data_IF_842571498116
#
_entry.id   IF_842571498116
#
_cell.length_a   1.000
_cell.length_b   1.000
_cell.length_c   1.000
_cell.angle_alpha   90.00
_cell.angle_beta   90.00
_cell.angle_gamma   90.00
#
_symmetry.space_group_name_H-M   'P 1'
#
loop_
_entity.id
_entity.type
_entity.pdbx_description
1 polymer ?
#
# COMPACT_ATOMS: atom_id res chain seq x y z
N UNK A 1 16.77 -8.67 4.08
CA UNK A 1 16.39 -7.61 4.20
C UNK A 1 15.82 -7.37 5.72
N UNK A 2 16.32 -6.91 6.73
CA UNK A 2 16.15 -6.89 8.19
C UNK A 2 14.34 -5.99 8.36
N UNK A 3 13.56 -6.59 9.23
CA UNK A 3 12.62 -5.93 9.60
C UNK A 3 12.95 -5.53 11.07
N UNK A 4 12.58 -4.08 11.67
CA UNK A 4 12.79 -3.43 12.28
C UNK A 4 11.46 -3.32 12.73
N UNK A 5 10.78 -3.42 14.09
CA UNK A 5 10.07 -3.12 14.60
C UNK A 5 10.12 -2.18 15.54
N UNK A 6 9.39 -1.22 15.49
CA UNK A 6 9.79 0.22 16.50
C UNK A 6 8.33 0.41 17.11
N UNK A 7 7.68 -0.56 17.77
CA UNK A 7 6.83 -0.76 18.60
C UNK A 7 6.94 -0.89 20.04
N UNK A 8 6.87 -0.24 20.91
CA UNK A 8 7.28 -0.64 22.35
C UNK A 8 6.69 -1.94 22.77
N UNK A 9 5.79 -2.97 21.71
CA UNK A 9 5.37 -4.13 22.51
C UNK A 9 5.97 -5.72 21.01
N UNK A 10 6.73 -6.54 21.83
CA UNK A 10 7.20 -7.59 21.08
C UNK A 10 6.56 -8.17 20.74
N UNK A 11 6.77 -8.30 18.99
CA UNK A 11 5.88 -8.63 17.95
C UNK A 11 6.59 -10.12 17.78
N UNK A 12 5.70 -11.21 18.35
CA UNK A 12 5.99 -12.67 17.70
C UNK A 12 6.50 -12.74 16.19
N UNK A 13 7.48 -13.55 15.74
CA UNK A 13 8.36 -13.82 14.47
C UNK A 13 7.13 -13.97 13.59
N UNK A 14 5.92 -14.84 13.99
CA UNK A 14 4.84 -15.72 12.99
C UNK A 14 3.81 -14.03 12.71
N UNK A 15 3.62 -13.07 13.36
CA UNK A 15 3.01 -12.12 13.10
C UNK A 15 3.51 -11.03 12.18
N UNK A 16 4.95 -10.85 11.58
CA UNK A 16 5.95 -9.98 11.46
C UNK A 16 5.00 -10.02 9.34
N UNK A 17 4.68 -10.87 9.22
CA UNK A 17 4.42 -10.60 7.51
C UNK A 17 3.14 -9.72 7.62
N UNK A 18 1.77 -10.54 8.52
CA UNK A 18 0.96 -9.43 8.28
C UNK A 18 0.49 -8.35 9.20
N UNK A 19 1.55 -8.01 9.87
CA UNK A 19 1.57 -6.49 10.29
C UNK A 19 2.29 -5.79 9.48
N UNK A 20 3.45 -6.08 8.06
CA UNK A 20 3.84 -5.49 7.18
C UNK A 20 2.99 -5.36 6.21
N UNK A 21 2.22 -5.89 6.26
CA UNK A 21 1.20 -5.91 5.28
C UNK A 21 -0.09 -4.55 5.03
N UNK A 22 0.00 -3.85 4.41
CA UNK A 22 -0.66 -2.16 4.65
C UNK A 22 -0.75 -1.72 4.72
N UNK A 23 0.48 -1.28 5.58
CA UNK A 23 1.54 -0.73 6.37
C UNK A 23 2.22 0.14 6.07
N UNK A 24 2.45 1.65 6.78
CA UNK A 24 3.26 2.26 6.44
C UNK A 24 4.85 2.37 7.00
N UNK A 25 5.77 2.44 6.45
CA UNK A 25 7.36 1.68 6.89
C UNK A 25 8.63 2.96 6.64
N UNK A 26 9.32 3.00 7.33
CA UNK A 26 10.40 3.87 6.78
C UNK A 26 11.83 3.18 6.42
N UNK A 27 12.22 3.27 5.00
CA UNK A 27 12.73 2.33 4.84
C UNK A 27 13.76 3.09 4.66
N UNK A 28 14.91 2.27 5.31
CA UNK A 28 16.31 2.90 6.03
C UNK A 28 17.21 1.86 5.63
N UNK A 29 18.60 2.02 6.21
CA UNK A 29 19.86 1.71 5.59
C UNK A 29 20.41 1.41 7.04
N UNK A 30 21.07 0.39 7.76
CA UNK A 30 21.09 -0.14 8.85
C UNK A 30 22.88 0.40 8.50
N UNK A 31 23.60 1.20 9.58
CA UNK A 31 24.52 1.88 9.75
C UNK A 31 25.46 1.08 10.57
N UNK A 32 24.99 -0.42 10.95
CA UNK A 32 26.16 -1.32 11.91
C UNK A 32 27.30 -1.41 11.44
N UNK A 33 28.29 -0.53 12.85
CA UNK A 33 29.76 -1.03 12.63
C UNK A 33 29.81 -1.97 13.74
N UNK A 34 29.29 -2.05 14.54
CA UNK A 34 28.91 -3.04 16.20
C UNK A 34 27.46 -2.84 16.68
N UNK A 35 27.80 -4.13 16.97
CA UNK A 35 26.70 -5.46 17.12
C UNK A 35 25.59 -4.94 17.65
N UNK A 36 25.76 -3.42 18.67
CA UNK A 36 24.97 -3.67 20.05
C UNK A 36 24.08 -2.21 20.07
N UNK A 37 24.33 -1.39 18.98
CA UNK A 37 23.02 -0.07 18.52
C UNK A 37 22.65 -0.33 17.44
N UNK A 38 20.90 -0.65 16.97
CA UNK A 38 20.23 -0.54 15.98
C UNK A 38 20.26 1.09 15.26
N UNK A 39 21.69 1.20 15.14
CA UNK A 39 21.39 3.08 14.53
C UNK A 39 21.23 2.43 12.65
N UNK A 40 19.89 3.36 12.58
CA UNK A 40 19.55 3.08 10.87
C UNK A 40 19.48 4.86 10.60
N UNK A 41 19.60 4.59 9.07
CA UNK A 41 19.37 6.12 8.12
C UNK A 41 18.65 5.55 7.42
N UNK A 42 17.59 6.71 7.64
CA UNK A 42 15.84 6.63 6.72
C UNK A 42 16.12 7.08 5.61
N UNK A 43 16.00 6.51 4.69
CA UNK A 43 15.69 7.56 3.06
C UNK A 43 14.13 8.13 3.24
N UNK A 44 13.35 7.49 3.33
CA UNK A 44 11.78 8.01 3.38
C UNK A 44 11.07 6.79 3.90
N UNK A 45 9.63 6.86 3.77
CA UNK A 45 8.66 6.45 3.64
C UNK A 45 8.41 5.49 2.49
N UNK A 46 7.65 4.27 2.75
CA UNK A 46 6.87 3.29 1.92
C UNK A 46 5.61 3.00 2.21
N UNK A 47 4.42 2.35 1.42
CA UNK A 47 3.74 1.97 1.79
C UNK A 47 3.86 0.12 1.05
N UNK A 48 4.30 -0.75 2.21
CA UNK A 48 4.15 -2.28 1.91
C UNK A 48 2.62 -2.82 1.67
N UNK A 49 2.64 -2.92 0.16
CA UNK A 49 1.56 -3.31 -0.63
C UNK A 49 0.91 -5.09 -0.38
N UNK A 50 1.96 -5.47 -0.39
CA UNK A 50 1.68 -7.29 -0.01
C UNK A 50 3.26 -7.97 0.49
N UNK A 51 3.18 -8.96 1.54
CA UNK A 51 4.18 -9.64 1.66
C UNK A 51 4.04 -10.92 1.00
N UNK A 52 4.82 -11.68 0.05
CA UNK A 52 4.57 -12.92 -0.60
C UNK A 52 5.44 -13.56 0.36
N UNK A 53 5.03 -14.64 1.33
CA UNK A 53 5.81 -15.26 2.45
C UNK A 53 6.22 -16.71 1.73
N UNK A 54 5.99 -17.15 0.40
CA UNK A 54 6.37 -18.24 -0.22
C UNK A 54 7.58 -18.17 -1.09
N UNK A 55 7.62 -16.87 -1.27
CA UNK A 55 8.86 -16.50 -1.92
C UNK A 55 10.09 -15.93 -1.47
N UNK A 56 9.18 -15.23 0.09
CA UNK A 56 10.36 -13.89 0.62
C UNK A 56 10.23 -12.31 -0.05
N UNK A 57 9.20 -12.44 -0.48
CA UNK A 57 8.98 -11.06 -1.18
C UNK A 57 8.35 -9.90 -0.59
N UNK A 58 8.67 -8.53 -0.65
CA UNK A 58 7.68 -7.82 -0.15
C UNK A 58 7.49 -6.89 -1.71
N UNK A 59 6.31 -6.52 -1.37
CA UNK A 59 6.03 -5.65 -2.80
C UNK A 59 5.44 -4.17 -2.19
N UNK A 60 6.07 -3.51 -2.47
CA UNK A 60 6.03 -1.95 -1.70
C UNK A 60 6.05 -0.80 -2.85
N UNK A 61 4.97 0.56 -2.02
CA UNK A 61 4.89 1.66 -2.92
C UNK A 61 6.23 2.50 -2.31
N UNK A 62 7.32 2.80 -2.87
CA UNK A 62 8.51 3.86 -2.32
C UNK A 62 8.17 5.46 -2.50
N UNK A 63 8.16 6.04 -1.60
CA UNK A 63 8.39 7.42 -1.85
C UNK A 63 9.69 8.22 -1.88
N UNK A 64 10.32 7.05 -2.26
CA UNK A 64 11.83 7.53 -2.59
C UNK A 64 12.63 7.20 -4.19
N UNK A 65 13.32 7.83 -4.54
CA UNK A 65 14.25 7.18 -5.95
C UNK A 65 14.51 6.00 -6.02
N UNK A 66 14.73 5.46 -7.02
CA UNK A 66 15.26 3.87 -7.25
C UNK A 66 16.83 3.72 -6.85
N UNK A 67 17.39 4.66 -6.55
CA UNK A 67 18.77 4.73 -6.00
C UNK A 67 19.13 4.63 -4.78
N UNK A 68 18.12 5.44 -3.98
CA UNK A 68 17.67 5.08 -2.54
C UNK A 68 17.29 4.21 -2.02
N UNK A 69 16.69 3.47 -2.63
CA UNK A 69 15.51 2.42 -2.51
C UNK A 69 16.65 1.14 -2.68
N UNK A 70 18.14 1.38 -3.19
CA UNK A 70 18.98 -0.01 -3.44
C UNK A 70 19.71 -0.26 -2.43
N UNK A 71 20.07 1.43 -1.37
CA UNK A 71 20.41 1.37 -0.36
C UNK A 71 20.15 0.80 0.73
N UNK A 72 18.52 0.39 0.88
CA UNK A 72 17.91 0.23 1.69
C UNK A 72 17.76 -1.38 2.10
N UNK A 73 18.21 -1.39 3.11
CA UNK A 73 18.57 -2.95 3.80
C UNK A 73 17.11 -3.35 4.84
N UNK A 74 17.05 -2.29 5.55
CA UNK A 74 16.12 -2.22 6.36
C UNK A 74 14.52 -1.44 6.68
N UNK A 75 13.76 -2.16 6.89
CA UNK A 75 12.40 -1.77 6.64
C UNK A 75 11.88 -1.17 8.01
N UNK A 76 11.64 -0.35 8.96
CA UNK A 76 11.46 -0.07 10.04
C UNK A 76 9.87 0.53 10.12
N UNK A 77 9.02 -0.16 10.90
CA UNK A 77 7.84 -0.16 11.01
C UNK A 77 7.43 0.35 12.17
N UNK A 78 6.89 1.14 11.78
CA UNK A 78 6.16 2.43 13.46
C UNK A 78 4.84 1.85 13.17
N UNK A 79 4.21 2.89 14.33
CA UNK A 79 2.69 2.72 14.68
C UNK A 79 2.47 3.89 13.95
N UNK A 80 2.37 4.58 13.11
CA UNK A 80 2.12 5.53 12.13
C UNK A 80 0.38 5.06 11.39
N UNK A 81 -0.54 5.53 11.77
CA UNK A 81 -2.06 5.50 11.21
C UNK A 81 -1.70 5.84 9.59
N UNK A 82 -2.05 5.28 8.15
CA UNK A 82 -2.19 6.00 7.29
C UNK A 82 -2.86 6.94 7.29
N UNK A 83 -2.71 8.13 6.23
CA UNK A 83 -3.84 9.32 6.04
C UNK A 83 -4.84 8.83 5.46
N UNK A 84 -6.39 9.24 6.14
CA UNK A 84 -7.35 8.80 5.68
C UNK A 84 -7.74 9.63 4.39
N UNK A 85 -6.86 9.79 3.47
CA UNK A 85 -6.79 10.48 2.38
C UNK A 85 -6.42 9.63 1.38
N UNK A 86 -5.91 8.52 1.90
CA UNK A 86 -5.22 6.93 1.22
C UNK A 86 -6.35 5.62 1.46
N UNK A 87 -7.17 6.03 2.35
CA UNK A 87 -8.26 5.00 2.71
C UNK A 87 -9.75 4.84 1.46
N UNK A 88 -9.73 3.91 1.07
CA UNK A 88 -10.97 4.10 -0.22
C UNK A 88 -12.22 3.81 0.83
N UNK A 89 -13.63 4.44 0.26
CA UNK A 89 -14.85 3.35 1.18
C UNK A 89 -14.93 2.21 0.81
N UNK A 90 -15.15 1.32 2.02
CA UNK A 90 -16.08 -0.30 0.85
C UNK A 90 -17.47 0.10 1.64
N UNK A 91 -18.03 -0.17 0.10
CA UNK A 91 -19.25 -0.69 0.67
C UNK A 91 -19.51 -2.06 2.13
N UNK A 92 -20.26 -2.03 3.01
CA UNK A 92 -20.88 -2.80 4.02
C UNK A 92 -20.83 -4.12 2.88
N UNK A 93 -21.03 -4.76 1.78
CA UNK A 93 -21.32 -5.90 1.17
C UNK A 93 -20.62 -6.82 0.64
N UNK A 94 -19.37 -6.25 1.19
CA UNK A 94 -17.91 -7.04 0.95
C UNK A 94 -17.51 -7.36 2.18
N UNK A 95 -17.51 -8.90 2.13
CA UNK A 95 -17.11 -9.71 3.95
C UNK A 95 -15.40 -9.46 4.05
N UNK A 96 -14.59 -9.07 3.08
CA UNK A 96 -13.36 -9.83 3.43
C UNK A 96 -13.00 -8.07 3.72
N UNK A 97 -12.04 -7.93 4.71
CA UNK A 97 -11.23 -6.64 4.57
C UNK A 97 -9.95 -6.12 3.78
N UNK A 98 -9.99 -5.45 3.04
CA UNK A 98 -8.98 -5.24 1.86
C UNK A 98 -8.00 -4.25 2.91
N UNK A 99 -6.83 -4.18 2.18
CA UNK A 99 -6.07 -3.06 2.63
C UNK A 99 -6.08 -1.89 1.73
N UNK A 100 -5.94 -0.47 2.84
CA UNK A 100 -6.62 0.37 2.65
C UNK A 100 -7.80 1.03 2.42
N UNK A 101 -8.68 0.16 2.75
CA UNK A 101 -10.12 0.24 2.41
C UNK A 101 -10.80 0.00 4.00
N UNK A 102 -11.58 1.12 4.02
CA UNK A 102 -12.60 1.67 5.26
C UNK A 102 -13.94 0.58 4.87
N UNK A 103 -14.34 -0.31 5.73
CA UNK A 103 -16.08 -0.19 5.69
C UNK A 103 -16.84 0.69 6.18
N UNK A 104 -17.26 1.23 5.18
CA UNK A 104 -18.52 2.95 5.67
C UNK A 104 -19.45 2.56 4.69
N UNK A 105 -20.94 2.95 5.64
CA UNK A 105 -22.13 3.04 4.51
C UNK A 105 -22.51 3.98 3.50
N UNK A 106 -21.69 5.49 4.07
CA UNK A 106 -21.13 6.45 3.42
C UNK A 106 -20.46 6.01 2.03
N UNK A 107 -21.41 6.07 0.88
CA UNK A 107 -21.29 5.66 -0.28
C UNK A 107 -20.33 6.85 -1.24
N UNK A 108 -19.21 7.17 -0.78
CA UNK A 108 -18.51 8.30 -1.33
C UNK A 108 -17.32 7.78 -3.11
N UNK A 109 -18.71 7.23 -3.10
CA UNK A 109 -18.43 6.71 -4.73
C UNK A 109 -18.88 7.34 -5.50
N UNK A 110 -18.16 8.46 -6.93
CA UNK A 110 -18.55 9.46 -7.67
C UNK A 110 -19.53 8.58 -8.74
N UNK A 111 -20.55 9.30 -8.57
CA UNK A 111 -21.47 8.68 -10.06
C UNK A 111 -21.83 10.21 -10.23
N UNK A 112 -20.82 10.39 -11.06
CA UNK A 112 -20.62 10.85 -12.42
C UNK A 112 -19.97 9.89 -13.76
N UNK A 113 -21.23 8.93 -13.93
CA UNK A 113 -20.78 8.62 -15.13
C UNK A 113 -21.33 9.73 -15.88
N UNK A 114 -20.40 10.53 -16.70
CA UNK A 114 -20.51 11.20 -18.11
C UNK A 114 -21.64 10.47 -18.85
N UNK A 115 -22.65 11.06 -19.22
CA UNK A 115 -23.92 10.30 -19.73
C UNK A 115 -22.96 10.03 -21.25
N UNK A 116 -23.18 8.45 -21.93
CA UNK A 116 -22.63 8.58 -23.00
C UNK A 116 -23.13 9.10 -23.98
N UNK A 117 -21.66 10.21 -24.69
CA UNK A 117 -21.98 10.91 -25.70
C UNK A 117 -21.00 10.56 -26.60
N UNK A 118 -20.95 9.20 -27.17
CA UNK A 118 -20.02 8.63 -28.25
C UNK A 118 -21.16 7.30 -28.43
N UNK A 119 -22.40 7.76 -29.56
CA UNK A 119 -23.02 7.11 -29.87
C UNK A 119 -22.62 7.19 -32.05
N UNK A 120 -21.92 6.67 -32.23
CA UNK A 120 -21.46 6.66 -33.61
C UNK A 120 -23.03 6.44 -34.31
N UNK A 121 -23.04 7.33 -35.45
CA UNK A 121 -24.18 7.69 -36.16
C UNK A 121 -25.18 6.18 -36.81
N UNK A 122 -26.40 6.92 -36.43
CA UNK A 122 -27.86 5.68 -37.06
C UNK A 122 -27.02 5.58 -38.73
N UNK A 123 -27.15 4.42 -38.92
CA UNK A 123 -27.11 4.02 -40.65
C UNK A 123 -28.70 4.53 -41.02
N UNK A 124 -28.55 5.23 -41.86
CA UNK A 124 -30.12 5.34 -42.63
C UNK A 124 -30.61 4.41 -43.72
N UNK A 125 -31.78 4.37 -44.07
CA UNK A 125 -32.34 2.91 -44.44
C UNK A 125 -32.17 3.28 -45.60
N UNK A 126 -31.39 2.52 -46.94
CA UNK A 126 -31.72 2.89 -48.26
C UNK A 126 -33.01 2.67 -48.62
N UNK A 127 -34.56 2.70 -49.07
CA UNK A 127 -35.08 3.02 -50.09
C UNK A 127 -35.16 2.96 -51.59
N UNK A 128 -34.65 2.54 -52.68
CA UNK A 128 -34.51 2.34 -54.04
C UNK A 128 -35.79 3.34 -54.35
N UNK A 129 -35.34 3.43 -55.22
CA UNK A 129 -36.32 4.13 -56.86
C UNK A 129 -35.38 3.93 -57.85
#
# INVERSE_FOLDING_TARGET
MKVLVLSHDSISVHSQSNILNGNLVYLCQSLDYDADENIVECYGIGIVRSVETASDKIYLLPAITKMELRSVNVIAICNIPLPPSLLLSQSSRIGERIPYVYSSDIFIGSKKSVPNSCRPEKRMPNNHI
#
